data_IF_538457223487
#
_entry.id   IF_538457223487
#
_cell.length_a   1.000
_cell.length_b   1.000
_cell.length_c   1.000
_cell.angle_alpha   90.00
_cell.angle_beta   90.00
_cell.angle_gamma   90.00
#
_symmetry.space_group_name_H-M   'P 1'
#
loop_
_entity.id
_entity.type
_entity.pdbx_description
1 polymer ?
#
# COMPACT_ATOMS: atom_id res chain seq x y z
N UNK A 1 32.49 39.69 -19.93
CA UNK A 1 31.98 38.08 -20.40
C UNK A 1 33.07 37.28 -19.62
N UNK A 2 32.60 36.94 -18.09
CA UNK A 2 33.02 36.34 -17.36
C UNK A 2 32.23 35.28 -16.84
N UNK A 3 33.46 33.87 -17.23
CA UNK A 3 32.53 32.15 -17.06
C UNK A 3 32.05 32.32 -16.01
N UNK A 4 30.74 31.90 -16.44
CA UNK A 4 29.72 31.16 -15.58
C UNK A 4 30.17 29.46 -14.83
N UNK A 5 30.83 29.91 -14.22
CA UNK A 5 32.03 28.24 -13.77
C UNK A 5 30.68 27.72 -12.74
N UNK A 6 29.90 26.23 -13.44
CA UNK A 6 29.06 25.68 -12.27
C UNK A 6 29.36 26.08 -11.01
N UNK A 7 28.68 26.77 -10.53
CA UNK A 7 28.07 27.23 -9.05
C UNK A 7 27.42 25.94 -8.21
N UNK A 8 28.33 25.49 -7.33
CA UNK A 8 27.71 24.38 -6.44
C UNK A 8 26.83 24.32 -6.02
N UNK A 9 26.06 23.15 -5.41
CA UNK A 9 24.95 23.62 -4.34
C UNK A 9 25.95 23.62 -2.82
N UNK A 10 25.33 24.47 -2.06
CA UNK A 10 25.65 24.58 -0.99
C UNK A 10 24.78 23.16 0.28
N UNK A 11 25.01 23.26 1.60
CA UNK A 11 24.07 22.58 2.19
C UNK A 11 22.78 22.96 2.39
N UNK A 12 22.87 24.94 2.88
CA UNK A 12 21.80 25.32 3.37
C UNK A 12 21.11 25.24 1.81
N UNK A 13 21.80 25.14 0.43
CA UNK A 13 20.41 25.39 -0.22
C UNK A 13 20.13 24.19 -0.83
N UNK A 14 20.80 23.07 -0.30
CA UNK A 14 20.08 21.66 -0.66
C UNK A 14 18.72 21.40 0.97
N UNK A 15 19.01 21.62 1.56
CA UNK A 15 18.30 21.96 2.97
C UNK A 15 16.90 22.68 2.62
N UNK A 16 16.86 23.98 1.69
CA UNK A 16 15.51 25.04 1.01
C UNK A 16 15.10 24.17 -0.02
N UNK A 17 15.41 23.83 -1.01
CA UNK A 17 15.24 22.59 -2.05
C UNK A 17 14.29 21.54 -1.28
N UNK A 18 15.15 20.95 -0.34
CA UNK A 18 14.45 19.55 0.24
C UNK A 18 13.02 20.23 0.86
N UNK A 19 13.50 21.05 1.83
CA UNK A 19 12.16 21.44 2.31
C UNK A 19 10.71 22.13 1.53
N UNK A 20 11.72 22.83 0.26
CA UNK A 20 10.40 23.11 -0.55
C UNK A 20 10.00 21.48 -1.45
N UNK A 21 10.73 20.63 -1.67
CA UNK A 21 10.11 19.37 -2.55
C UNK A 21 9.28 18.74 -1.65
N UNK A 22 9.31 18.68 0.15
CA UNK A 22 8.59 18.43 1.07
C UNK A 22 7.08 18.98 1.01
N UNK A 23 6.83 19.99 0.56
CA UNK A 23 5.99 20.99 0.74
C UNK A 23 5.09 20.67 -0.72
N UNK A 24 5.69 20.79 -1.49
CA UNK A 24 5.10 21.07 -3.02
C UNK A 24 4.94 19.68 -3.84
N UNK A 25 5.50 18.76 -3.27
CA UNK A 25 5.91 17.33 -3.51
C UNK A 25 5.26 16.92 -5.23
N UNK A 26 6.67 17.33 -6.07
CA UNK A 26 6.43 17.55 -7.28
C UNK A 26 6.43 15.94 -8.01
N UNK A 27 7.06 15.25 -7.26
CA UNK A 27 7.33 13.95 -7.80
C UNK A 27 5.61 12.63 -7.35
N UNK A 28 4.65 13.53 -6.98
CA UNK A 28 3.53 12.66 -6.72
C UNK A 28 2.65 12.99 -8.28
N UNK A 29 3.02 14.12 -8.83
CA UNK A 29 2.04 15.12 -9.81
C UNK A 29 1.97 13.60 -11.16
N UNK A 30 1.16 13.63 -11.41
CA UNK A 30 0.43 13.00 -12.64
C UNK A 30 1.41 13.09 -14.05
N UNK A 31 1.85 11.64 -14.61
CA UNK A 31 2.97 10.88 -15.28
C UNK A 31 2.76 12.73 -16.90
N UNK A 32 3.80 13.50 -16.85
CA UNK A 32 3.21 14.55 -18.30
C UNK A 32 3.18 16.20 -17.38
N UNK A 33 2.75 16.29 -15.92
CA UNK A 33 3.14 17.15 -15.02
C UNK A 33 4.30 17.30 -14.18
N UNK A 34 4.42 16.34 -14.61
CA UNK A 34 5.85 16.56 -12.89
C UNK A 34 6.79 17.65 -13.68
N UNK A 35 7.21 18.04 -14.90
CA UNK A 35 7.51 19.06 -15.14
C UNK A 35 7.14 20.67 -15.07
N UNK A 36 6.15 20.78 -15.13
CA UNK A 36 5.48 21.78 -14.50
C UNK A 36 5.29 22.00 -12.94
N UNK A 37 5.29 20.47 -12.16
CA UNK A 37 5.52 20.93 -11.12
C UNK A 37 7.26 21.19 -10.55
N UNK A 38 8.25 20.57 -11.21
CA UNK A 38 9.17 21.61 -10.75
C UNK A 38 9.89 22.56 -11.45
N UNK A 39 8.96 22.84 -12.37
CA UNK A 39 8.86 24.47 -12.71
C UNK A 39 8.80 25.39 -11.61
N UNK A 40 7.11 25.51 -11.46
CA UNK A 40 6.67 26.03 -10.37
C UNK A 40 7.48 26.01 -8.87
N UNK A 41 8.10 24.82 -8.25
CA UNK A 41 9.16 24.55 -7.01
C UNK A 41 10.25 25.68 -7.79
N UNK A 42 10.61 25.92 -8.29
CA UNK A 42 11.97 26.15 -8.91
C UNK A 42 11.53 27.86 -8.90
N UNK A 43 10.42 28.20 -9.64
CA UNK A 43 9.94 29.80 -9.42
C UNK A 43 9.64 30.29 -8.18
N UNK A 44 9.31 29.15 -7.29
CA UNK A 44 8.56 29.70 -5.88
C UNK A 44 10.36 29.53 -5.15
N UNK A 45 11.45 28.78 -5.08
CA UNK A 45 13.01 28.99 -4.61
C UNK A 45 12.98 29.95 -5.40
N UNK A 46 13.38 30.99 -6.80
CA UNK A 46 13.99 31.71 -7.11
C UNK A 46 13.06 33.13 -6.27
N UNK A 47 11.90 33.02 -6.38
CA UNK A 47 11.15 33.85 -5.82
C UNK A 47 11.81 34.50 -4.24
N UNK A 48 12.17 33.41 -3.25
CA UNK A 48 12.62 33.48 -2.11
C UNK A 48 14.03 34.33 -1.63
N UNK A 49 13.98 35.49 -1.63
CA UNK A 49 14.97 36.16 -0.90
C UNK A 49 16.20 35.56 -0.58
N UNK A 50 15.83 34.78 0.59
CA UNK A 50 16.45 34.06 1.29
C UNK A 50 17.23 32.76 0.37
N UNK A 51 17.02 32.64 -0.42
CA UNK A 51 17.12 31.49 -1.93
C UNK A 51 18.78 32.04 -2.49
N UNK A 52 19.51 31.76 -2.42
CA UNK A 52 20.85 32.49 -2.90
C UNK A 52 21.22 32.67 -3.85
N UNK A 53 20.11 31.60 -4.75
CA UNK A 53 20.26 31.37 -6.37
C UNK A 53 19.36 31.93 -7.67
N UNK A 54 19.54 32.79 -8.21
CA UNK A 54 18.97 33.93 -8.76
C UNK A 54 18.55 32.69 -9.86
N UNK A 55 19.12 31.94 -10.51
CA UNK A 55 18.49 30.99 -11.48
C UNK A 55 18.68 29.63 -11.18
N UNK A 56 17.02 29.26 -11.08
CA UNK A 56 17.13 27.15 -11.07
C UNK A 56 16.04 27.14 -11.61
N UNK A 57 16.44 26.10 -12.78
CA UNK A 57 15.32 25.44 -13.37
C UNK A 57 14.85 24.59 -13.15
N UNK A 58 13.66 24.06 -14.15
CA UNK A 58 13.03 22.73 -13.51
C UNK A 58 14.00 21.11 -13.03
N UNK A 59 14.84 21.30 -14.47
CA UNK A 59 15.91 19.87 -14.58
C UNK A 59 16.76 20.30 -13.71
N UNK A 60 17.13 21.21 -13.19
CA UNK A 60 18.38 21.49 -12.54
C UNK A 60 18.15 21.36 -10.82
N UNK A 61 16.81 21.42 -10.36
CA UNK A 61 16.00 21.47 -9.65
C UNK A 61 15.87 19.52 -9.15
N UNK A 62 15.25 19.01 -9.94
CA UNK A 62 15.30 17.39 -9.75
C UNK A 62 16.33 16.78 -10.29
N UNK A 63 17.44 17.32 -10.66
CA UNK A 63 18.51 16.73 -10.84
C UNK A 63 18.87 16.72 -9.69
N UNK A 64 19.12 17.94 -8.90
CA UNK A 64 19.76 17.83 -7.90
C UNK A 64 19.05 17.05 -6.59
N UNK A 65 18.37 17.30 -6.57
CA UNK A 65 16.83 15.97 -6.13
C UNK A 65 17.49 14.59 -5.80
N UNK A 66 17.77 13.99 -7.17
CA UNK A 66 17.89 12.57 -7.54
C UNK A 66 19.00 12.66 -6.85
N UNK A 67 20.03 13.44 -7.37
CA UNK A 67 21.59 13.22 -7.01
C UNK A 67 21.40 12.81 -5.06
N UNK A 68 20.90 13.96 -4.17
CA UNK A 68 20.25 13.67 -3.35
C UNK A 68 20.26 12.86 -1.98
N UNK A 69 19.25 12.17 -2.86
CA UNK A 69 18.46 10.76 -2.76
C UNK A 69 18.62 9.54 -3.00
N UNK A 70 20.03 9.87 -4.17
CA UNK A 70 20.98 8.30 -4.15
C UNK A 70 21.80 8.59 -3.37
N UNK A 71 22.76 9.75 -3.11
CA UNK A 71 23.54 9.44 -1.97
C UNK A 71 23.23 9.02 -0.10
N UNK A 72 22.19 9.74 0.09
CA UNK A 72 21.60 9.24 1.04
C UNK A 72 21.03 7.29 0.84
N UNK A 73 20.29 7.54 -0.03
CA UNK A 73 19.98 5.83 -0.18
C UNK A 73 21.70 4.90 0.32
N UNK A 74 22.70 5.21 -0.37
CA UNK A 74 23.77 4.69 0.36
C UNK A 74 24.33 4.86 1.31
N UNK A 75 24.48 5.80 1.81
CA UNK A 75 24.80 6.36 3.04
C UNK A 75 23.93 5.60 4.11
N UNK A 76 22.75 5.54 4.24
CA UNK A 76 21.52 4.44 5.06
C UNK A 76 21.99 3.43 5.02
N UNK A 77 22.67 2.26 2.95
CA UNK A 77 22.86 1.38 3.35
C UNK A 77 24.03 1.02 3.83
N UNK A 78 25.05 1.52 3.80
CA UNK A 78 26.31 1.81 4.99
C UNK A 78 26.04 1.81 5.97
N UNK A 79 25.27 2.33 6.87
CA UNK A 79 25.69 2.76 8.17
C UNK A 79 24.63 1.47 8.60
N UNK A 80 23.66 0.90 8.05
CA UNK A 80 22.84 -0.26 8.26
C UNK A 80 23.98 -0.98 8.32
N UNK A 81 24.74 -1.10 7.27
CA UNK A 81 25.67 -2.22 7.01
C UNK A 81 26.87 -2.01 8.49
N UNK A 82 26.95 -1.01 8.84
CA UNK A 82 28.37 -0.67 9.83
C UNK A 82 27.75 -0.72 11.07
N UNK A 83 26.51 -1.57 11.71
CA UNK A 83 26.34 -1.59 12.97
C UNK A 83 26.69 -0.94 14.31
N UNK A 84 25.67 0.30 14.42
CA UNK A 84 25.26 0.76 15.42
C UNK A 84 26.44 2.30 15.44
N UNK A 85 26.86 3.11 14.90
CA UNK A 85 27.70 4.22 14.92
C UNK A 85 26.13 5.08 14.56
N UNK A 86 25.86 5.64 15.91
CA UNK A 86 24.77 6.95 16.08
C UNK A 86 25.41 8.07 15.45
N UNK A 87 25.93 8.74 14.15
CA UNK A 87 25.71 9.97 13.51
C UNK A 87 25.16 10.63 14.15
N UNK A 88 25.42 12.35 14.36
CA UNK A 88 24.37 13.09 14.36
C UNK A 88 23.82 13.78 13.06
N UNK A 89 22.54 13.11 13.62
CA UNK A 89 21.03 13.48 12.24
C UNK A 89 21.20 14.89 12.13
N UNK A 90 21.78 15.18 10.93
CA UNK A 90 21.86 16.65 10.12
C UNK A 90 20.36 16.70 9.38
N UNK A 91 20.02 18.18 9.75
CA UNK A 91 18.41 18.49 9.13
C UNK A 91 18.41 17.81 7.45
N UNK A 92 19.64 17.90 6.89
CA UNK A 92 18.98 17.36 5.45
C UNK A 92 19.33 16.00 5.39
N UNK A 93 19.25 15.07 6.05
CA UNK A 93 19.41 13.73 6.79
C UNK A 93 17.93 13.52 6.67
N UNK A 94 17.17 13.85 7.89
CA UNK A 94 16.07 13.73 8.31
C UNK A 94 15.10 14.20 7.06
N UNK A 95 15.31 15.10 6.59
CA UNK A 95 14.15 15.45 5.08
C UNK A 95 14.62 14.82 3.82
N UNK A 96 15.65 14.35 3.84
CA UNK A 96 15.78 13.00 2.88
C UNK A 96 15.37 11.52 3.04
N UNK A 97 15.22 11.38 3.96
CA UNK A 97 14.44 10.04 4.68
C UNK A 97 13.66 10.03 4.29
N UNK A 98 12.80 11.00 4.79
CA UNK A 98 11.24 11.62 5.48
C UNK A 98 10.60 11.29 3.56
N UNK A 99 11.67 12.26 2.30
CA UNK A 99 11.16 12.38 1.02
C UNK A 99 11.43 10.93 0.46
N UNK A 100 12.46 10.03 0.68
CA UNK A 100 12.87 8.65 0.61
C UNK A 100 11.51 8.09 0.69
N UNK A 101 10.97 7.85 1.99
CA UNK A 101 9.95 7.38 2.30
C UNK A 101 9.20 7.85 1.42
N UNK A 102 8.37 8.91 0.92
CA UNK A 102 7.09 9.45 0.55
C UNK A 102 7.38 8.89 -1.24
N UNK A 103 8.28 9.10 -1.36
CA UNK A 103 8.82 8.68 -3.06
C UNK A 103 8.20 7.06 -2.94
N UNK A 104 8.93 6.27 -2.27
CA UNK A 104 8.78 4.85 -2.47
C UNK A 104 7.73 4.26 -2.11
N UNK A 105 6.79 5.18 -1.07
CA UNK A 105 5.55 5.04 -0.86
C UNK A 105 4.90 5.43 -2.19
N UNK A 106 4.71 6.69 -3.09
CA UNK A 106 4.47 6.54 -4.02
C UNK A 106 4.64 5.47 -5.17
N UNK A 107 5.77 5.10 -5.76
CA UNK A 107 5.87 4.63 -6.31
C UNK A 107 5.42 2.78 -6.56
N UNK A 108 5.38 2.56 -4.64
CA UNK A 108 4.50 1.52 -4.74
C UNK A 108 3.09 1.40 -5.25
N UNK A 109 2.80 2.52 -4.78
CA UNK A 109 1.42 2.66 -5.13
C UNK A 109 1.43 2.45 -6.71
N UNK A 110 1.74 3.18 -7.03
CA UNK A 110 1.80 3.40 -8.93
C UNK A 110 1.80 1.74 -9.38
N UNK A 111 2.93 1.19 -9.05
CA UNK A 111 3.14 -0.06 -9.39
C UNK A 111 2.19 -0.84 -8.92
N UNK A 112 1.21 -1.13 -7.83
CA UNK A 112 0.02 -1.63 -7.26
C UNK A 112 -0.78 -2.05 -8.40
N UNK A 113 -1.40 -0.30 -8.71
CA UNK A 113 -2.35 0.11 -9.48
C UNK A 113 -1.84 -0.26 -10.60
N UNK A 114 -0.49 -0.75 -11.47
CA UNK A 114 -0.29 -0.83 -13.03
C UNK A 114 -0.16 -2.53 -12.95
N UNK A 115 0.07 -3.25 -11.63
CA UNK A 115 -0.20 -4.65 -11.27
C UNK A 115 -1.40 -5.20 -11.05
N UNK A 116 -2.80 -4.46 -10.54
CA UNK A 116 -4.26 -4.61 -10.61
C UNK A 116 -4.64 -4.35 -11.73
N UNK A 117 -3.96 -3.72 -12.74
CA UNK A 117 -5.21 -3.11 -13.85
C UNK A 117 -4.36 -4.44 -15.22
N UNK A 118 -3.43 -4.60 -14.78
CA UNK A 118 -2.51 -5.66 -16.14
C UNK A 118 -3.54 -6.97 -15.49
N UNK A 119 -3.71 -7.44 -14.09
CA UNK A 119 -4.18 -8.98 -14.39
C UNK A 119 -5.47 -8.73 -14.04
N UNK A 120 -6.18 -7.54 -14.23
CA UNK A 120 -7.37 -7.77 -14.40
C UNK A 120 -7.83 -8.04 -15.72
N UNK A 121 -6.62 -7.06 -16.45
CA UNK A 121 -6.87 -7.67 -18.37
C UNK A 121 -6.21 -9.19 -18.83
N UNK A 122 -5.73 -9.23 -17.72
CA UNK A 122 -5.08 -11.16 -18.01
C UNK A 122 -6.60 -11.91 -17.72
N UNK A 123 -7.52 -11.81 -16.82
CA UNK A 123 -8.40 -12.70 -16.38
C UNK A 123 -9.66 -12.32 -17.51
N UNK A 124 -9.65 -10.72 -17.99
CA UNK A 124 -10.86 -10.91 -19.01
C UNK A 124 -10.21 -11.52 -19.50
N UNK A 125 -8.77 -11.90 -20.52
CA UNK A 125 -8.42 -12.14 -21.57
C UNK A 125 -8.81 -14.08 -21.33
N UNK A 126 -8.36 -14.44 -20.47
CA UNK A 126 -8.66 -15.81 -20.04
C UNK A 126 -9.61 -16.55 -19.86
N UNK A 127 -10.66 -15.51 -19.67
CA UNK A 127 -12.31 -15.64 -19.39
C UNK A 127 -12.55 -15.55 -20.71
N UNK A 128 -12.10 -14.79 -21.57
CA UNK A 128 -12.81 -14.73 -22.97
C UNK A 128 -12.07 -16.12 -23.68
N UNK A 129 -11.29 -16.68 -23.33
CA UNK A 129 -10.63 -17.38 -24.09
C UNK A 129 -10.95 -18.79 -23.65
N UNK A 130 -11.61 -19.21 -22.52
CA UNK A 130 -12.17 -20.29 -21.60
C UNK A 130 -13.68 -20.29 -22.73
N UNK A 131 -14.43 -19.31 -22.78
CA UNK A 131 -15.79 -19.01 -23.63
C UNK A 131 -15.56 -19.43 -24.66
N UNK A 132 -14.43 -19.09 -25.62
CA UNK A 132 -13.97 -19.43 -26.84
C UNK A 132 -13.93 -20.85 -26.61
N UNK A 133 -13.21 -21.31 -26.19
CA UNK A 133 -13.11 -22.97 -26.07
C UNK A 133 -14.42 -23.95 -25.62
N UNK A 134 -14.75 -23.46 -24.63
CA UNK A 134 -16.44 -24.43 -24.43
C UNK A 134 -17.26 -24.13 -25.66
N UNK A 135 -17.58 -22.89 -25.82
CA UNK A 135 -18.44 -22.70 -27.06
C UNK A 135 -18.06 -23.48 -28.48
N UNK A 136 -16.61 -23.38 -28.75
CA UNK A 136 -15.70 -24.83 -30.05
C UNK A 136 -16.66 -26.36 -29.32
N UNK A 137 -15.96 -26.73 -28.44
CA UNK A 137 -16.32 -27.68 -27.78
C UNK A 137 -17.65 -28.15 -28.09
N UNK A 138 -19.10 -27.73 -27.31
CA UNK A 138 -20.32 -27.48 -27.56
C UNK A 138 -20.68 -27.57 -29.49
N UNK A 139 -20.27 -26.71 -30.08
CA UNK A 139 -20.50 -27.13 -31.20
C UNK A 139 -19.92 -28.79 -32.03
N UNK A 140 -18.75 -29.03 -31.49
CA UNK A 140 -18.56 -30.03 -31.82
C UNK A 140 -19.25 -31.46 -31.12
N UNK A 141 -19.85 -30.87 -30.42
CA UNK A 141 -20.59 -32.18 -29.92
C UNK A 141 -22.13 -32.03 -30.45
N UNK A 142 -22.64 -31.26 -31.24
CA UNK A 142 -23.91 -31.42 -31.58
C UNK A 142 -23.60 -31.74 -33.22
N UNK A 143 -22.45 -31.90 -33.53
CA UNK A 143 -22.19 -33.18 -34.36
C UNK A 143 -22.43 -33.96 -34.52
N UNK A 144 -22.01 -34.83 -33.58
CA UNK A 144 -21.65 -36.27 -32.55
C UNK A 144 -22.74 -36.56 -32.69
N UNK A 145 -24.07 -37.78 -33.17
CA UNK A 145 -25.58 -37.79 -32.96
C UNK A 145 -25.34 -38.68 -31.94
N UNK A 146 -26.27 -38.17 -31.11
CA UNK A 146 -26.88 -38.49 -29.87
C UNK A 146 -27.74 -38.01 -28.37
N UNK A 147 -28.35 -37.06 -29.39
CA UNK A 147 -29.23 -36.22 -28.07
C UNK A 147 -29.73 -36.70 -26.84
N UNK A 148 -30.51 -37.49 -27.21
CA UNK A 148 -31.64 -38.03 -26.12
C UNK A 148 -30.92 -38.16 -24.97
N UNK A 149 -30.39 -39.39 -25.04
CA UNK A 149 -28.89 -40.01 -23.64
C UNK A 149 -27.96 -38.79 -23.23
N UNK A 150 -27.38 -37.66 -23.99
CA UNK A 150 -26.33 -37.10 -23.25
C UNK A 150 -27.12 -35.96 -22.72
N UNK A 151 -28.36 -35.15 -22.99
CA UNK A 151 -29.66 -34.89 -22.03
C UNK A 151 -29.70 -35.13 -20.49
N UNK A 152 -30.12 -36.30 -20.72
CA UNK A 152 -30.59 -36.74 -19.23
C UNK A 152 -29.18 -37.24 -18.37
N UNK A 153 -27.98 -37.55 -18.86
CA UNK A 153 -27.06 -37.44 -17.93
C UNK A 153 -26.49 -36.06 -17.56
N UNK A 154 -26.88 -34.67 -18.32
CA UNK A 154 -26.64 -33.55 -18.05
C UNK A 154 -27.24 -33.03 -16.80
N UNK A 155 -28.49 -33.66 -16.96
CA UNK A 155 -29.41 -33.09 -16.14
C UNK A 155 -29.37 -33.87 -14.78
N UNK A 156 -28.53 -34.87 -14.63
CA UNK A 156 -28.53 -35.67 -13.35
C UNK A 156 -26.97 -34.98 -12.64
N UNK A 157 -26.04 -34.37 -13.74
CA UNK A 157 -25.03 -33.77 -13.09
C UNK A 157 -25.45 -32.59 -12.61
N UNK A 158 -26.42 -31.61 -13.06
CA UNK A 158 -26.90 -30.71 -12.40
C UNK A 158 -27.31 -30.85 -10.89
N UNK A 159 -28.47 -32.04 -10.74
CA UNK A 159 -29.01 -31.98 -9.69
C UNK A 159 -27.86 -32.72 -8.67
N UNK A 160 -27.17 -33.52 -9.20
CA UNK A 160 -25.54 -33.37 -7.99
C UNK A 160 -25.50 -32.15 -7.79
N UNK A 161 -24.94 -31.27 -8.60
CA UNK A 161 -23.98 -30.33 -8.01
C UNK A 161 -25.08 -29.24 -7.48
N UNK A 162 -26.10 -29.18 -7.57
CA UNK A 162 -27.36 -28.40 -6.48
C UNK A 162 -27.32 -29.31 -5.08
N UNK A 163 -27.26 -30.44 -5.41
CA UNK A 163 -27.57 -30.99 -4.00
C UNK A 163 -26.56 -30.86 -2.54
N UNK A 164 -24.72 -30.56 -3.59
CA UNK A 164 -23.62 -30.58 -3.35
C UNK A 164 -24.35 -28.80 -2.66
N UNK A 165 -24.63 -28.03 -3.44
CA UNK A 165 -24.47 -26.32 -3.01
C UNK A 165 -25.17 -26.41 -1.91
N UNK A 166 -26.24 -27.11 -1.79
CA UNK A 166 -27.65 -27.17 -0.53
C UNK A 166 -26.71 -28.06 0.56
N UNK A 167 -26.12 -29.03 0.68
CA UNK A 167 -25.29 -29.27 1.85
C UNK A 167 -24.36 -28.60 2.28
N UNK A 168 -23.56 -27.51 1.74
CA UNK A 168 -22.58 -26.85 2.15
C UNK A 168 -23.01 -25.76 2.35
N UNK A 169 -24.60 -25.29 2.15
CA UNK A 169 -25.31 -23.88 2.53
C UNK A 169 -25.37 -24.46 3.78
N UNK A 170 -26.32 -25.69 4.12
CA UNK A 170 -26.58 -26.29 5.34
C UNK A 170 -25.18 -26.23 6.46
N UNK A 171 -24.16 -26.45 5.66
CA UNK A 171 -22.96 -26.39 6.73
C UNK A 171 -22.37 -25.21 7.27
N UNK A 172 -22.50 -24.55 6.35
CA UNK A 172 -22.10 -23.16 6.98
C UNK A 172 -23.21 -22.53 7.68
N UNK A 173 -24.49 -22.41 7.29
CA UNK A 173 -25.57 -22.08 8.62
C UNK A 173 -25.25 -22.69 9.78
N UNK A 174 -25.11 -24.12 10.07
CA UNK A 174 -24.12 -25.20 11.19
C UNK A 174 -23.39 -23.98 11.80
N UNK A 175 -22.09 -23.88 11.01
CA UNK A 175 -21.20 -23.11 11.81
C UNK A 175 -21.71 -21.52 12.25
N UNK A 176 -22.15 -21.15 11.49
CA UNK A 176 -22.54 -19.84 12.11
C UNK A 176 -22.93 -19.67 13.43
N UNK A 177 -24.16 -20.86 13.73
CA UNK A 177 -24.87 -20.76 14.73
C UNK A 177 -23.98 -21.49 15.97
N UNK A 178 -22.93 -22.39 15.63
CA UNK A 178 -21.92 -22.63 16.40
C UNK A 178 -20.87 -21.66 16.82
N UNK A 179 -20.80 -20.99 16.17
CA UNK A 179 -19.52 -19.63 16.49
C UNK A 179 -20.53 -18.47 17.13
N UNK A 180 -21.82 -18.67 16.84
CA UNK A 180 -22.89 -17.66 18.19
C UNK A 180 -22.74 -18.33 19.18
N UNK A 181 -23.26 -19.62 19.40
CA UNK A 181 -23.17 -20.00 20.48
C UNK A 181 -21.65 -19.60 21.25
N UNK A 182 -20.17 -20.74 20.48
CA UNK A 182 -19.06 -19.49 21.40
C UNK A 182 -18.90 -18.61 21.72
N UNK A 183 -19.12 -17.49 20.66
CA UNK A 183 -19.27 -16.15 21.05
C UNK A 183 -20.08 -15.49 22.29
N UNK A 184 -21.32 -15.71 22.01
CA UNK A 184 -21.91 -16.08 23.84
C UNK A 184 -21.43 -16.70 24.97
N UNK A 185 -20.58 -17.80 25.13
CA UNK A 185 -19.58 -18.28 25.99
C UNK A 185 -18.82 -17.73 26.14
N UNK A 186 -18.03 -17.02 25.18
CA UNK A 186 -16.50 -16.21 25.69
C UNK A 186 -17.24 -14.69 26.09
N UNK A 187 -18.83 -14.23 25.93
CA UNK A 187 -18.87 -12.81 26.54
C UNK A 187 -19.42 -13.53 28.15
N UNK A 188 -19.94 -14.50 27.99
CA UNK A 188 -20.32 -14.76 29.50
C UNK A 188 -18.82 -15.04 30.29
N UNK A 189 -18.10 -15.72 29.68
CA UNK A 189 -16.67 -15.76 30.35
C UNK A 189 -16.25 -14.22 30.80
N UNK A 190 -15.97 -13.65 29.73
CA UNK A 190 -15.85 -12.23 30.17
C UNK A 190 -16.47 -11.15 31.08
N UNK A 191 -18.02 -11.57 30.98
CA UNK A 191 -18.14 -10.65 32.50
C UNK A 191 -17.95 -11.46 33.52
N UNK A 192 -17.62 -12.99 33.70
CA UNK A 192 -17.91 -13.33 35.01
C UNK A 192 -16.42 -12.78 35.66
N UNK A 193 -15.14 -12.57 34.57
CA UNK A 193 -14.30 -12.42 35.08
C UNK A 193 -13.83 -10.65 35.20
N UNK A 194 -14.88 -9.94 34.94
CA UNK A 194 -14.72 -8.64 35.17
C UNK A 194 -15.42 -8.53 36.74
N UNK A 195 -16.59 -9.26 36.50
CA UNK A 195 -16.73 -9.02 38.39
C UNK A 195 -16.37 -10.25 39.52
N UNK A 196 -15.52 -10.67 38.72
CA UNK A 196 -14.33 -11.60 39.66
C UNK A 196 -13.58 -10.14 40.05
N UNK A 197 -13.11 -9.17 39.20
CA UNK A 197 -11.52 -8.13 39.32
C UNK A 197 -12.53 -7.08 39.72
N UNK A 198 -13.89 -6.39 40.28
CA UNK A 198 -14.28 -5.54 40.93
C UNK A 198 -14.67 -6.45 42.20
N UNK A 199 -14.99 -7.25 42.37
CA UNK A 199 -14.98 -8.24 43.84
C UNK A 199 -13.60 -8.19 44.54
N UNK A 200 -12.50 -8.90 43.52
CA UNK A 200 -11.37 -8.50 44.74
C UNK A 200 -10.61 -7.02 44.66
N UNK A 201 -10.92 -5.66 43.51
CA UNK A 201 -10.26 -4.64 44.35
C UNK A 201 -11.75 -3.94 45.12
N UNK A 202 -12.90 -4.30 45.55
CA UNK A 202 -13.72 -3.72 46.58
C UNK A 202 -12.90 -4.53 47.71
N UNK A 203 -12.65 -5.76 47.52
CA UNK A 203 -12.51 -6.75 49.11
C UNK A 203 -10.87 -5.71 49.81
N UNK A 204 -9.89 -5.49 48.66
CA UNK A 204 -9.12 -4.84 48.73
C UNK A 204 -9.08 -3.10 49.48
N UNK A 205 -10.30 -2.52 48.53
CA UNK A 205 -10.59 -1.06 49.20
C UNK A 205 -10.80 -1.77 50.71
N UNK A 206 -11.60 -2.34 51.07
CA UNK A 206 -12.42 -3.02 52.15
C UNK A 206 -11.23 -3.35 53.53
N UNK A 207 -10.57 -3.74 53.04
CA UNK A 207 -9.08 -4.45 53.59
C UNK A 207 -8.94 -3.26 54.28
N UNK A 208 -8.22 -2.29 53.39
CA UNK A 208 -7.36 -1.15 53.27
C UNK A 208 -7.83 0.05 54.76
N UNK A 209 -9.15 0.10 54.41
CA UNK A 209 -10.02 0.69 55.37
C UNK A 209 -10.31 0.31 56.54
N UNK A 210 -10.14 -1.07 56.60
CA UNK A 210 -10.27 -1.67 58.10
C UNK A 210 -9.08 -1.74 58.69
N UNK A 211 -7.75 -1.25 58.34
CA UNK A 211 -6.27 -1.46 58.81
C UNK A 211 -5.45 0.28 59.08
N UNK A 212 -6.75 1.11 58.93
CA UNK A 212 -6.50 2.78 59.39
C UNK A 212 -7.45 2.54 60.61
#
# INVERSE_FOLDING_TARGET
>A
MAEDKRRNYSEEEDVMLLRQVLSDRPFRVQRGKITVAWDALAAKLVADESFPRIKLSEKNAQSRFDKLVRSRRVENQESLAASGVSEEETEKALLLDELIKLVDDHVETVNAAKAADTAKRQREEEASATARRLAMETLGEDQDGSLQGKRLKREEVLKKMLLELKDKELEDRKKARELMVMEREADRAHMLAVVQLVSKSIAEVVSQSKKN
#
